data_IF_453683454525
#
_entry.id   IF_453683454525
#
_cell.length_a   1.000
_cell.length_b   1.000
_cell.length_c   1.000
_cell.angle_alpha   90.00
_cell.angle_beta   90.00
_cell.angle_gamma   90.00
#
_symmetry.space_group_name_H-M   'P 1'
#
loop_
_entity.id
_entity.type
_entity.pdbx_description
1 polymer ?
#
# COMPACT_ATOMS: atom_id res chain seq x y z
N UNK A 1 -13.94 -62.41 18.59
CA UNK A 1 -13.78 -63.09 19.75
C UNK A 1 -13.21 -62.33 21.62
N UNK A 2 -14.26 -61.12 21.94
CA UNK A 2 -15.22 -62.29 22.89
C UNK A 2 -15.01 -62.55 24.29
N UNK A 3 -15.22 -62.03 25.01
CA UNK A 3 -15.06 -62.55 26.18
C UNK A 3 -14.49 -63.11 27.75
N UNK A 4 -14.18 -62.82 28.88
CA UNK A 4 -14.43 -61.97 29.67
C UNK A 4 -14.52 -62.28 30.98
N UNK A 5 -14.09 -61.32 32.02
CA UNK A 5 -14.68 -62.27 33.50
C UNK A 5 -13.48 -61.51 34.27
N UNK A 6 -13.30 -61.05 35.98
CA UNK A 6 -13.94 -60.48 36.46
C UNK A 6 -14.21 -59.57 37.74
N UNK A 7 -14.24 -58.76 38.44
CA UNK A 7 -14.57 -58.00 39.63
C UNK A 7 -14.93 -59.09 41.16
N UNK A 8 -14.23 -58.50 42.16
CA UNK A 8 -15.39 -57.70 42.85
C UNK A 8 -14.93 -56.35 43.27
N UNK A 9 -15.75 -55.31 44.04
CA UNK A 9 -16.64 -55.32 44.58
C UNK A 9 -16.40 -55.41 46.39
N UNK A 10 -16.58 -53.71 46.82
CA UNK A 10 -17.44 -52.80 47.75
C UNK A 10 -16.68 -51.71 47.52
N UNK A 11 -17.83 -50.64 47.91
CA UNK A 11 -19.33 -50.53 48.61
C UNK A 11 -19.44 -50.06 50.61
N UNK A 12 -19.85 -48.96 50.57
CA UNK A 12 -20.75 -48.88 51.64
C UNK A 12 -21.45 -46.94 51.39
N UNK A 13 -22.11 -46.35 52.30
CA UNK A 13 -22.64 -44.91 52.31
C UNK A 13 -23.07 -45.13 53.58
N UNK A 14 -23.53 -43.44 53.93
CA UNK A 14 -24.41 -42.43 54.76
C UNK A 14 -23.10 -40.96 55.36
N UNK A 15 -24.08 -39.96 55.04
CA UNK A 15 -24.94 -39.46 55.49
C UNK A 15 -25.37 -38.56 56.74
N UNK A 16 -25.97 -37.21 56.81
CA UNK A 16 -27.28 -37.23 58.28
C UNK A 16 -26.70 -35.21 58.63
N UNK A 17 -27.51 -34.89 58.16
CA UNK A 17 -27.55 -33.54 59.30
C UNK A 17 -26.50 -31.99 60.01
N UNK A 18 -26.82 -30.90 59.95
CA UNK A 18 -28.17 -30.54 60.06
C UNK A 18 -27.57 -28.78 60.12
N UNK A 19 -28.23 -27.87 59.98
CA UNK A 19 -29.86 -27.48 59.93
C UNK A 19 -29.75 -25.81 59.21
N UNK A 20 -30.61 -25.01 59.25
CA UNK A 20 -31.72 -24.57 59.29
C UNK A 20 -32.35 -23.53 58.94
N UNK A 21 -33.92 -23.05 59.78
CA UNK A 21 -35.01 -21.99 59.69
C UNK A 21 -34.18 -20.62 58.59
N UNK A 22 -34.87 -19.58 58.15
CA UNK A 22 -36.44 -19.27 58.16
C UNK A 22 -36.72 -18.84 56.92
N UNK A 23 -37.90 -19.45 56.31
CA UNK A 23 -39.80 -19.27 56.26
C UNK A 23 -40.19 -18.02 56.42
N UNK A 24 -40.96 -17.60 55.08
CA UNK A 24 -42.51 -16.84 55.03
C UNK A 24 -42.32 -16.35 53.91
N UNK A 25 -44.11 -15.35 53.10
CA UNK A 25 -44.64 -16.06 52.49
C UNK A 25 -45.62 -15.21 51.79
N UNK A 26 -45.91 -15.55 50.49
CA UNK A 26 -47.13 -14.88 49.69
C UNK A 26 -47.71 -13.70 49.98
N UNK A 27 -47.59 -12.98 48.32
CA UNK A 27 -48.34 -12.02 48.62
C UNK A 27 -49.25 -11.53 46.93
N UNK A 28 -50.27 -11.29 46.53
CA UNK A 28 -50.64 -11.28 44.89
C UNK A 28 -50.83 -10.09 44.45
N UNK A 29 -51.27 -10.29 43.19
CA UNK A 29 -52.30 -8.56 42.26
C UNK A 29 -51.22 -7.60 41.98
N UNK A 30 -52.25 -6.97 40.90
CA UNK A 30 -52.33 -6.02 39.82
C UNK A 30 -52.36 -5.03 39.76
N UNK A 31 -52.23 -3.60 39.62
CA UNK A 31 -52.08 -2.68 39.17
C UNK A 31 -51.48 -2.28 38.36
N UNK A 32 -52.02 -1.60 37.35
CA UNK A 32 -51.73 -0.36 36.47
C UNK A 32 -50.89 1.07 36.93
N UNK A 33 -50.43 1.74 35.94
CA UNK A 33 -50.20 3.27 36.04
C UNK A 33 -49.44 3.55 36.65
N UNK A 34 -48.05 4.29 36.46
CA UNK A 34 -47.91 5.52 36.16
C UNK A 34 -46.15 5.80 35.26
N UNK A 35 -45.95 7.36 35.00
CA UNK A 35 -45.25 7.57 33.69
C UNK A 35 -43.59 7.39 34.42
N UNK A 36 -43.02 7.52 33.30
CA UNK A 36 -41.39 8.85 32.61
C UNK A 36 -40.14 8.35 34.53
N UNK A 37 -39.59 7.49 33.28
CA UNK A 37 -38.43 7.62 33.83
C UNK A 37 -36.81 7.84 32.82
N UNK A 38 -37.06 8.62 32.76
CA UNK A 38 -35.20 9.61 32.01
C UNK A 38 -34.63 8.02 31.56
N UNK A 39 -34.15 8.10 30.18
CA UNK A 39 -33.02 8.35 29.78
C UNK A 39 -31.51 7.56 30.50
N UNK A 40 -31.90 6.39 29.75
CA UNK A 40 -30.20 5.86 30.12
C UNK A 40 -29.51 6.18 28.76
N UNK A 41 -28.48 6.98 29.41
CA UNK A 41 -27.54 7.74 28.35
C UNK A 41 -26.52 6.86 28.24
N UNK A 42 -26.42 6.22 27.20
CA UNK A 42 -25.42 5.44 26.52
C UNK A 42 -23.97 6.11 26.82
N UNK A 43 -23.13 5.51 27.77
CA UNK A 43 -21.95 5.87 27.55
C UNK A 43 -21.04 6.36 26.70
N UNK A 44 -20.33 7.35 26.37
CA UNK A 44 -19.75 7.73 25.27
C UNK A 44 -18.80 6.78 25.24
N UNK A 45 -18.58 5.75 24.04
CA UNK A 45 -17.53 4.55 24.32
C UNK A 45 -16.24 5.03 24.18
N UNK A 46 -15.76 4.20 25.04
CA UNK A 46 -14.11 5.29 25.19
C UNK A 46 -13.06 4.84 24.27
N UNK A 47 -12.59 5.83 23.35
CA UNK A 47 -12.01 6.45 21.96
C UNK A 47 -11.29 4.43 22.19
N UNK A 48 -11.75 4.05 21.03
CA UNK A 48 -11.19 2.77 20.67
C UNK A 48 -9.90 2.46 19.80
N UNK A 49 -8.69 2.94 20.37
CA UNK A 49 -7.46 3.09 20.30
C UNK A 49 -6.78 2.45 19.56
N UNK A 50 -7.01 3.19 18.23
CA UNK A 50 -6.76 2.83 16.55
C UNK A 50 -5.58 2.04 16.38
N UNK A 51 -5.74 0.88 15.82
CA UNK A 51 -5.30 -0.19 15.48
C UNK A 51 -3.96 -0.13 14.50
N UNK A 52 -2.44 0.03 15.18
CA UNK A 52 -1.75 0.06 13.99
C UNK A 52 -1.38 -1.23 13.39
N UNK A 53 -2.18 -1.27 11.75
CA UNK A 53 -2.05 -2.34 10.96
C UNK A 53 -1.42 -1.90 9.86
N UNK A 54 -1.44 -0.54 9.34
CA UNK A 54 -1.52 -0.35 8.34
C UNK A 54 0.05 -0.22 7.59
N UNK A 55 0.44 -0.74 6.80
CA UNK A 55 1.98 -1.04 5.58
C UNK A 55 1.51 -0.16 4.84
N UNK A 56 2.38 0.53 4.35
CA UNK A 56 2.35 1.30 3.42
C UNK A 56 3.04 0.53 1.78
N UNK A 57 2.41 0.66 1.30
CA UNK A 57 3.48 0.00 -0.12
C UNK A 57 2.79 1.58 -1.25
N UNK A 58 4.01 2.21 -0.57
CA UNK A 58 4.01 3.82 -0.93
C UNK A 58 5.58 4.19 -2.51
N UNK A 59 4.60 5.51 -3.25
CA UNK A 59 5.59 5.60 -3.89
C UNK A 59 5.26 6.55 -5.09
N UNK A 60 6.15 7.71 -5.28
CA UNK A 60 5.79 8.20 -6.57
C UNK A 60 5.17 7.66 -7.92
N UNK A 61 3.88 7.83 -8.59
CA UNK A 61 3.46 7.00 -9.70
C UNK A 61 4.50 6.31 -10.60
N UNK A 62 4.16 5.32 -11.33
CA UNK A 62 5.19 4.22 -12.20
C UNK A 62 6.28 4.26 -11.67
N UNK A 63 6.77 4.54 -10.34
CA UNK A 63 7.73 3.32 -9.75
C UNK A 63 8.11 1.77 -9.35
N UNK A 64 6.68 1.56 -9.74
CA UNK A 64 6.91 -0.12 -9.48
C UNK A 64 5.94 -0.60 -8.66
N UNK A 65 5.01 0.00 -8.05
CA UNK A 65 3.73 -0.03 -6.64
C UNK A 65 3.22 -1.99 -7.18
N UNK A 66 2.77 -1.86 -8.09
CA UNK A 66 1.59 -2.87 -8.75
C UNK A 66 2.93 -4.14 -8.54
N UNK A 67 4.17 -3.68 -8.80
CA UNK A 67 5.09 -5.31 -9.11
C UNK A 67 5.32 -5.73 -7.78
N UNK A 68 5.28 -5.11 -6.86
CA UNK A 68 5.43 -5.27 -5.24
C UNK A 68 4.06 -5.84 -4.52
N UNK A 69 2.87 -5.04 -5.39
CA UNK A 69 1.51 -5.97 -4.54
C UNK A 69 1.57 -7.03 -4.78
N UNK A 70 1.87 -7.48 -6.34
CA UNK A 70 1.83 -8.44 -6.69
C UNK A 70 2.42 -9.96 -6.48
N UNK A 71 3.56 -9.52 -6.25
CA UNK A 71 4.70 -10.41 -5.45
C UNK A 71 4.41 -10.85 -3.81
N UNK A 72 3.84 -9.52 -3.00
CA UNK A 72 3.57 -9.78 -1.74
C UNK A 72 2.31 -10.77 -1.99
N UNK A 73 1.40 -10.53 -2.67
CA UNK A 73 0.26 -11.32 -3.16
C UNK A 73 0.39 -13.00 -3.31
N UNK A 74 1.56 -13.53 -4.14
CA UNK A 74 2.20 -14.57 -4.60
C UNK A 74 2.64 -14.88 -3.24
N UNK A 75 3.61 -14.73 -3.13
CA UNK A 75 4.50 -14.51 -1.76
C UNK A 75 3.39 -15.34 -0.02
N UNK A 76 2.41 -14.54 -0.19
CA UNK A 76 1.38 -14.74 0.50
C UNK A 76 0.64 -16.12 0.41
N UNK A 77 0.14 -16.32 -1.29
CA UNK A 77 -0.25 -17.81 -1.75
C UNK A 77 0.71 -19.50 -1.71
N UNK A 78 1.86 -18.97 -1.62
CA UNK A 78 3.01 -19.73 -1.62
C UNK A 78 3.25 -19.83 -0.29
N UNK A 79 3.12 -19.29 0.72
CA UNK A 79 3.10 -19.46 2.06
C UNK A 79 1.73 -20.17 2.57
N UNK A 80 0.40 -20.25 2.01
CA UNK A 80 -0.49 -20.90 2.21
C UNK A 80 -0.54 -22.48 1.25
N UNK A 81 0.54 -22.91 0.92
CA UNK A 81 0.41 -23.94 -0.38
C UNK A 81 -0.61 -23.70 -1.41
N UNK A 82 -1.18 -22.93 -1.67
CA UNK A 82 -1.80 -22.06 -2.62
C UNK A 82 -1.11 -21.98 -4.26
N UNK A 83 -0.41 -23.01 -4.83
CA UNK A 83 0.91 -22.88 -5.32
C UNK A 83 0.64 -23.29 -7.01
N UNK A 84 -1.06 -23.49 -7.12
CA UNK A 84 -1.45 -22.92 -8.33
C UNK A 84 -1.26 -21.55 -9.23
N UNK A 85 -0.51 -21.30 -10.03
CA UNK A 85 -1.05 -20.31 -11.10
C UNK A 85 -0.56 -19.00 -10.47
N UNK A 86 -0.52 -17.81 -11.27
CA UNK A 86 0.06 -16.34 -10.64
C UNK A 86 -1.73 -16.32 -9.80
N UNK A 87 -1.35 -14.84 -8.97
CA UNK A 87 -2.63 -14.07 -8.53
C UNK A 87 -2.60 -13.37 -9.69
N UNK A 88 -4.17 -13.10 -9.96
CA UNK A 88 -5.13 -12.12 -11.03
C UNK A 88 -4.79 -10.53 -10.29
N UNK A 89 -4.02 -10.04 -11.33
CA UNK A 89 -3.87 -8.51 -11.63
C UNK A 89 -4.79 -7.59 -11.03
N UNK A 90 -6.50 -8.61 -11.76
CA UNK A 90 -7.48 -8.21 -11.29
C UNK A 90 -8.18 -8.10 -9.97
N UNK A 91 -7.77 -8.65 -8.95
CA UNK A 91 -7.83 -8.83 -7.72
C UNK A 91 -6.85 -8.19 -6.80
N UNK A 92 -6.04 -7.70 -6.87
CA UNK A 92 -5.04 -7.11 -6.17
C UNK A 92 -5.63 -6.49 -5.21
N UNK A 93 -6.86 -5.91 -5.27
CA UNK A 93 -7.60 -5.49 -4.28
C UNK A 93 -8.25 -6.30 -2.94
N UNK A 94 -7.87 -7.19 -3.19
CA UNK A 94 -8.69 -8.00 -2.07
C UNK A 94 -7.10 -8.61 -0.62
N UNK A 95 -6.25 -7.98 -0.83
CA UNK A 95 -5.12 -7.54 0.32
C UNK A 95 -4.05 -6.81 0.15
N UNK A 96 -4.41 -5.77 -1.07
CA UNK A 96 -3.53 -4.53 -1.06
C UNK A 96 -4.80 -3.15 -1.62
N UNK A 97 -5.22 -3.03 -0.73
CA UNK A 97 -6.27 -1.61 -0.62
C UNK A 97 -5.75 -0.28 -0.89
N UNK A 98 -6.61 0.10 -2.00
CA UNK A 98 -6.04 1.97 -2.52
C UNK A 98 -6.49 3.11 -1.65
N UNK A 99 -5.63 3.38 -0.88
CA UNK A 99 -5.97 4.57 0.28
C UNK A 99 -7.13 5.44 -0.35
N UNK A 100 -6.81 5.83 -1.54
CA UNK A 100 -7.61 7.13 -2.04
C UNK A 100 -9.07 6.86 -2.72
N UNK A 101 -9.58 5.13 -2.04
CA UNK A 101 -10.88 5.09 -2.80
C UNK A 101 -12.24 6.09 -2.16
N UNK A 102 -12.38 5.91 -3.47
CA UNK A 102 -14.13 6.79 -3.62
C UNK A 102 -15.18 6.54 -2.40
N UNK A 103 -15.21 5.33 -1.95
CA UNK A 103 -16.14 5.30 -1.04
C UNK A 103 -15.83 5.20 0.49
N UNK A 104 -14.55 5.08 1.29
CA UNK A 104 -13.62 5.39 2.41
C UNK A 104 -14.21 6.90 2.64
N UNK A 105 -13.90 7.94 1.32
CA UNK A 105 -13.78 9.45 1.25
C UNK A 105 -15.19 9.73 1.42
N UNK A 106 -16.16 9.61 0.90
CA UNK A 106 -17.81 9.68 0.59
C UNK A 106 -17.96 9.73 1.89
N UNK A 107 -17.88 8.27 2.84
CA UNK A 107 -18.12 7.92 3.75
C UNK A 107 -17.69 8.84 5.11
N UNK A 108 -16.49 9.63 4.86
CA UNK A 108 -16.45 10.34 5.83
C UNK A 108 -17.07 11.80 5.55
N UNK A 109 -17.36 12.62 4.40
CA UNK A 109 -17.18 13.71 4.15
C UNK A 109 -19.06 13.55 3.76
N UNK A 110 -19.69 12.74 3.76
CA UNK A 110 -20.93 12.86 3.60
C UNK A 110 -21.32 13.25 2.31
N UNK A 111 -20.78 14.02 1.75
CA UNK A 111 -20.80 14.08 0.53
C UNK A 111 -19.73 13.34 -0.78
N UNK A 112 -20.26 13.22 -2.21
CA UNK A 112 -19.02 12.78 -3.31
C UNK A 112 -17.66 13.63 -2.75
N UNK A 113 -16.68 13.27 -3.31
CA UNK A 113 -15.17 14.04 -3.09
C UNK A 113 -15.09 14.85 -4.12
N UNK A 114 -15.72 14.56 -5.66
CA UNK A 114 -16.03 15.67 -6.55
C UNK A 114 -16.37 16.84 -6.12
N UNK A 115 -17.50 17.16 -5.01
CA UNK A 115 -17.71 18.12 -4.47
C UNK A 115 -17.05 18.54 -3.16
N UNK A 116 -16.24 18.47 -2.08
CA UNK A 116 -15.38 18.66 -1.70
C UNK A 116 -14.04 19.24 -1.81
N UNK A 117 -13.90 20.56 -0.87
CA UNK A 117 -12.42 21.07 -1.72
C UNK A 117 -10.92 20.66 -0.76
N UNK A 118 -10.18 21.10 -1.42
CA UNK A 118 -8.92 20.45 -1.18
C UNK A 118 -8.64 20.43 0.49
N UNK A 119 -8.85 21.40 1.35
CA UNK A 119 -9.06 21.30 2.38
C UNK A 119 -9.91 20.74 3.35
N UNK A 120 -11.18 20.77 2.98
CA UNK A 120 -12.30 18.98 3.55
C UNK A 120 -11.52 17.84 2.85
N UNK A 121 -10.76 17.87 2.04
CA UNK A 121 -10.39 16.29 1.42
C UNK A 121 -8.70 15.48 2.60
N UNK A 122 -8.07 17.16 2.95
CA UNK A 122 -7.00 16.66 3.67
C UNK A 122 -7.66 16.71 4.98
N UNK A 123 -8.72 17.07 5.12
CA UNK A 123 -9.53 17.04 6.98
C UNK A 123 -9.92 15.41 7.34
N UNK A 124 -10.81 15.12 5.78
CA UNK A 124 -10.87 14.12 5.97
C UNK A 124 -9.84 12.67 5.84
N UNK A 125 -9.17 12.69 5.09
CA UNK A 125 -7.70 11.83 4.99
C UNK A 125 -7.57 10.85 6.26
N UNK A 126 -6.71 11.24 7.38
CA UNK A 126 -6.30 10.73 7.86
C UNK A 126 -7.93 9.87 9.03
N UNK A 127 -9.04 10.03 8.56
CA UNK A 127 -10.14 9.64 9.15
C UNK A 127 -10.71 8.54 8.26
N UNK A 128 -10.56 8.54 7.11
CA UNK A 128 -10.40 7.75 6.03
C UNK A 128 -9.56 6.30 5.77
N UNK A 129 -8.26 6.65 6.63
CA UNK A 129 -7.14 5.98 6.73
C UNK A 129 -7.51 5.23 7.62
N UNK A 130 -7.95 5.81 8.84
CA UNK A 130 -8.46 5.29 10.13
C UNK A 130 -9.49 4.45 10.21
N UNK A 131 -10.80 4.28 8.97
CA UNK A 131 -11.52 4.00 8.43
C UNK A 131 -11.48 2.70 7.64
N UNK A 132 -10.15 2.82 7.03
CA UNK A 132 -9.46 1.38 6.40
C UNK A 132 -8.60 0.51 7.03
N UNK A 133 -7.94 1.33 8.20
CA UNK A 133 -7.20 0.26 9.64
C UNK A 133 -8.39 -0.47 10.09
N UNK A 134 -9.57 0.02 10.45
CA UNK A 134 -10.59 -0.72 11.19
C UNK A 134 -11.03 -1.53 10.74
N UNK A 135 -11.59 -1.79 9.32
CA UNK A 135 -12.30 -2.48 8.09
C UNK A 135 -11.50 -3.84 7.98
N UNK A 136 -9.71 -4.50 8.17
CA UNK A 136 -9.19 -4.82 8.36
C UNK A 136 -8.94 -5.73 10.10
N UNK A 137 -9.36 -7.27 9.48
CA UNK A 137 -9.16 -8.80 10.62
C UNK A 137 -7.92 -8.72 10.34
N UNK A 138 -6.66 -8.33 10.41
CA UNK A 138 -5.07 -8.33 10.44
C UNK A 138 -4.04 -6.92 10.17
N UNK A 139 -3.11 -7.59 9.55
CA UNK A 139 -2.22 -6.40 8.89
C UNK A 139 -3.23 -5.84 7.62
N UNK A 140 -3.19 -4.41 7.08
CA UNK A 140 -3.45 -4.03 5.60
C UNK A 140 -2.42 -3.64 5.03
N UNK A 141 -1.96 -4.19 3.99
CA UNK A 141 -1.16 -3.45 2.38
C UNK A 141 -2.01 -2.53 2.26
N UNK A 142 -1.39 -1.43 2.34
CA UNK A 142 -2.54 -0.18 1.65
C UNK A 142 -1.42 0.65 0.72
N UNK A 143 -2.28 0.76 -0.52
CA UNK A 143 -0.96 1.63 -1.76
C UNK A 143 -1.77 2.81 -1.57
N UNK A 144 -0.77 3.72 -1.81
CA UNK A 144 -0.73 4.90 -1.59
C UNK A 144 0.52 5.73 -2.72
N UNK A 145 0.18 7.20 -3.31
CA UNK A 145 1.41 8.08 -3.91
C UNK A 145 1.23 9.20 -3.45
N UNK A 146 0.43 9.62 -1.81
CA UNK A 146 1.08 10.49 -1.33
C UNK A 146 2.68 10.84 -0.95
N UNK A 147 2.80 12.27 -0.77
CA UNK A 147 4.01 12.39 -0.04
C UNK A 147 3.73 12.46 1.47
N UNK A 148 4.86 12.01 2.40
CA UNK A 148 4.96 12.09 3.63
C UNK A 148 4.54 13.41 4.11
N UNK A 149 3.65 13.77 4.71
CA UNK A 149 4.39 15.32 4.94
C UNK A 149 2.60 16.02 5.74
N UNK A 150 2.60 17.34 5.52
CA UNK A 150 1.04 18.23 5.76
C UNK A 150 0.27 18.60 4.47
N UNK A 151 -0.97 18.61 4.26
CA UNK A 151 -1.63 18.96 3.37
C UNK A 151 -2.97 20.03 4.69
N UNK A 152 -2.96 21.39 4.23
CA UNK A 152 -3.75 22.28 4.81
C UNK A 152 -3.55 21.96 6.17
N UNK A 153 -2.59 21.79 6.50
CA UNK A 153 -1.95 21.31 8.15
C UNK A 153 -2.76 20.25 8.62
N UNK A 154 -3.25 19.51 7.89
CA UNK A 154 -3.36 18.13 8.68
C UNK A 154 -2.26 16.84 7.84
N UNK A 155 -2.07 16.26 8.35
CA UNK A 155 -1.23 15.15 7.94
C UNK A 155 -1.56 14.21 6.84
N UNK A 156 -0.65 14.27 5.83
CA UNK A 156 -1.38 12.97 4.65
C UNK A 156 -1.22 11.78 4.87
N UNK A 157 -0.37 11.08 6.23
CA UNK A 157 -0.21 9.60 6.88
C UNK A 157 -0.37 9.93 7.54
N UNK A 158 -1.75 8.82 8.43
CA UNK A 158 -2.16 8.42 9.63
C UNK A 158 -1.01 7.64 10.54
N UNK A 159 -0.16 8.15 10.96
CA UNK A 159 0.21 7.46 12.20
C UNK A 159 0.16 6.99 13.43
N UNK A 160 -1.28 7.46 13.87
CA UNK A 160 -1.85 6.67 14.68
C UNK A 160 -2.72 4.88 14.31
N UNK A 161 -2.40 4.99 12.76
CA UNK A 161 -2.63 3.78 11.89
C UNK A 161 -1.71 2.93 11.38
N UNK A 162 -0.76 3.61 11.18
CA UNK A 162 0.28 3.21 10.31
C UNK A 162 1.03 2.37 11.22
N UNK A 163 1.66 1.35 10.73
CA UNK A 163 2.66 0.45 11.44
C UNK A 163 4.13 0.86 11.00
N UNK A 164 4.07 0.96 9.54
CA UNK A 164 5.80 0.96 8.86
C UNK A 164 5.08 0.79 7.29
N UNK A 165 5.98 1.10 6.89
CA UNK A 165 5.90 1.92 5.20
C UNK A 165 7.26 0.53 4.37
N UNK A 166 6.83 0.68 2.77
CA UNK A 166 7.56 -0.08 2.28
C UNK A 166 7.77 1.23 0.86
N UNK A 167 8.19 1.88 0.64
CA UNK A 167 9.00 2.61 0.16
C UNK A 167 9.67 2.38 -1.86
N UNK A 168 8.98 2.47 -2.63
CA UNK A 168 9.66 2.33 -4.35
C UNK A 168 10.37 3.70 -4.37
N UNK A 169 11.26 3.45 -5.13
CA UNK A 169 11.92 4.78 -5.48
C UNK A 169 12.49 4.37 -7.09
N UNK A 170 12.12 4.96 -7.80
CA UNK A 170 12.66 4.63 -9.65
C UNK A 170 13.56 6.05 -10.19
N UNK A 171 14.18 5.53 -10.77
CA UNK A 171 15.27 6.56 -11.95
C UNK A 171 13.86 7.70 -11.85
N UNK A 172 13.76 8.78 -11.85
CA UNK A 172 12.99 10.22 -12.62
C UNK A 172 12.93 10.27 -13.77
N UNK A 173 13.95 10.01 -14.84
CA UNK A 173 14.35 10.13 -16.25
C UNK A 173 13.17 8.89 -16.54
N UNK A 174 13.34 8.03 -16.15
CA UNK A 174 12.39 6.56 -16.51
C UNK A 174 10.94 6.97 -16.15
N UNK A 175 10.57 7.39 -14.86
CA UNK A 175 9.27 7.87 -14.43
C UNK A 175 8.64 8.63 -15.21
N UNK A 176 9.50 9.80 -15.89
CA UNK A 176 8.98 10.48 -16.79
C UNK A 176 8.17 10.17 -17.86
N UNK A 177 9.07 8.90 -18.72
CA UNK A 177 8.58 8.22 -19.83
C UNK A 177 7.24 7.21 -19.55
N UNK A 178 7.53 6.89 -18.18
CA UNK A 178 6.34 6.07 -17.67
C UNK A 178 5.54 6.60 -17.63
N UNK A 179 5.56 7.88 -17.14
CA UNK A 179 4.04 8.21 -16.40
C UNK A 179 3.68 9.45 -17.51
N UNK A 180 4.08 9.60 -18.12
CA UNK A 180 3.70 10.21 -19.90
C UNK A 180 2.86 9.59 -20.18
N UNK A 181 3.25 8.21 -20.82
CA UNK A 181 2.43 6.70 -21.45
C UNK A 181 1.37 6.43 -20.70
N UNK A 182 1.13 6.64 -19.32
CA UNK A 182 0.12 6.48 -18.86
C UNK A 182 -1.16 6.96 -18.53
N UNK A 183 -1.02 8.76 -18.50
CA UNK A 183 -1.80 9.63 -18.23
C UNK A 183 -2.00 9.94 -19.76
N UNK A 184 -1.28 9.70 -20.76
CA UNK A 184 -1.41 10.04 -22.36
C UNK A 184 -1.26 11.54 -22.47
N UNK A 185 -0.62 12.01 -21.69
CA UNK A 185 0.33 13.50 -21.44
C UNK A 185 1.64 13.52 -22.56
N UNK A 186 2.24 14.67 -22.89
CA UNK A 186 3.90 14.40 -23.37
C UNK A 186 4.58 14.57 -22.24
N UNK A 187 5.65 14.22 -22.44
CA UNK A 187 6.63 14.12 -21.51
C UNK A 187 7.54 15.35 -20.90
N UNK A 188 7.27 16.37 -21.82
CA UNK A 188 7.30 17.83 -21.23
C UNK A 188 6.55 18.70 -20.35
N UNK A 189 5.21 17.95 -20.11
CA UNK A 189 4.67 18.02 -19.41
C UNK A 189 4.13 17.77 -18.14
N UNK A 190 4.83 16.38 -17.82
CA UNK A 190 5.01 15.22 -17.05
C UNK A 190 6.13 15.68 -15.85
N UNK A 191 7.15 16.12 -16.96
CA UNK A 191 8.47 16.73 -16.47
C UNK A 191 8.29 17.88 -15.37
N UNK A 192 7.83 18.96 -15.59
CA UNK A 192 7.01 20.39 -15.46
C UNK A 192 6.27 19.65 -13.91
N UNK A 193 5.26 18.75 -14.28
CA UNK A 193 4.37 18.29 -13.00
C UNK A 193 5.64 18.03 -12.09
N UNK A 194 6.28 16.94 -12.38
CA UNK A 194 7.04 15.84 -11.63
C UNK A 194 8.72 17.19 -10.81
N UNK A 195 8.54 18.33 -11.46
CA UNK A 195 9.45 19.66 -10.81
C UNK A 195 8.37 20.26 -9.61
N UNK A 196 7.23 20.43 -10.12
CA UNK A 196 6.38 21.49 -9.36
C UNK A 196 6.38 21.08 -7.68
N UNK A 197 6.66 21.88 -6.98
CA UNK A 197 6.27 22.02 -5.41
C UNK A 197 4.94 21.64 -5.31
N UNK A 198 4.42 20.36 -4.08
CA UNK A 198 3.30 20.42 -3.86
C UNK A 198 2.25 20.09 -4.63
N UNK A 199 2.65 19.32 -6.09
CA UNK A 199 1.90 18.89 -7.17
C UNK A 199 0.21 18.01 -6.98
N UNK A 200 -0.53 17.98 -7.20
CA UNK A 200 -1.68 17.11 -7.06
C UNK A 200 -2.74 16.13 -8.57
N UNK A 201 -2.98 15.80 -7.86
CA UNK A 201 -3.84 14.98 -9.14
C UNK A 201 -5.34 15.43 -9.03
N UNK A 202 -5.70 15.37 -10.09
CA UNK A 202 -7.74 16.12 -9.79
C UNK A 202 -8.22 14.50 -9.40
N UNK A 203 -9.07 14.71 -8.91
CA UNK A 203 -10.11 13.84 -8.59
C UNK A 203 -11.07 13.14 -9.44
N UNK A 204 -11.08 11.97 -9.65
CA UNK A 204 -12.07 11.49 -10.46
C UNK A 204 -12.94 10.77 -10.10
N UNK A 205 -14.34 9.88 -10.54
CA UNK A 205 -15.26 9.40 -10.24
C UNK A 205 -15.34 7.50 -9.37
N UNK A 206 -13.70 7.57 -9.10
CA UNK A 206 -13.59 6.21 -8.30
C UNK A 206 -12.05 6.85 -7.36
N UNK A 207 -11.29 7.72 -7.65
CA UNK A 207 -10.39 7.78 -6.88
C UNK A 207 -10.26 9.36 -6.40
N UNK A 208 -10.24 10.00 -5.35
CA UNK A 208 -9.61 11.08 -4.66
C UNK A 208 -8.20 11.42 -4.95
N UNK A 209 -8.28 13.32 -5.19
CA UNK A 209 -7.14 13.67 -5.58
C UNK A 209 -5.43 13.64 -4.66
N UNK A 210 -4.93 13.03 -4.82
CA UNK A 210 -3.69 12.98 -4.21
C UNK A 210 -2.19 14.01 -4.30
N UNK A 211 -2.14 14.38 -3.02
CA UNK A 211 -1.17 15.31 -2.57
C UNK A 211 0.46 14.20 -2.76
N UNK A 212 0.94 14.72 -4.42
CA UNK A 212 1.87 14.22 -4.97
C UNK A 212 3.19 14.66 -4.64
N UNK A 213 3.41 16.02 -4.65
CA UNK A 213 4.19 16.98 -4.42
C UNK A 213 5.17 16.62 -5.56
N UNK A 214 6.21 17.33 -5.88
CA UNK A 214 7.47 16.90 -6.80
C UNK A 214 8.14 15.55 -6.08
N UNK A 215 9.41 15.26 -7.51
CA UNK A 215 9.67 13.66 -7.89
C UNK A 215 10.32 13.70 -6.46
N UNK A 216 11.24 14.89 -5.93
CA UNK A 216 12.20 15.21 -5.02
C UNK A 216 11.12 15.10 -3.83
N UNK A 217 10.39 15.89 -3.58
CA UNK A 217 9.58 15.90 -2.37
C UNK A 217 9.16 14.65 -1.85
N UNK A 218 8.28 14.01 -3.03
CA UNK A 218 7.72 12.67 -2.55
C UNK A 218 8.98 11.97 -2.12
N UNK A 219 9.95 11.31 -2.43
CA UNK A 219 11.46 10.91 -2.39
C UNK A 219 11.86 11.00 -0.92
N UNK A 220 12.23 12.23 -0.96
CA UNK A 220 12.64 12.72 0.49
C UNK A 220 11.95 12.70 1.64
N UNK A 221 10.37 12.66 1.55
CA UNK A 221 9.51 12.76 2.19
C UNK A 221 9.66 11.26 3.24
N UNK A 222 9.33 10.48 2.15
CA UNK A 222 9.23 9.29 2.90
C UNK A 222 11.03 8.62 3.46
N UNK A 223 12.07 9.24 2.45
CA UNK A 223 13.24 8.88 3.31
C UNK A 223 13.70 9.53 4.40
N UNK A 224 12.58 10.69 4.95
CA UNK A 224 12.87 11.37 6.03
C UNK A 224 11.92 11.03 7.25
N UNK A 225 11.47 9.32 7.25
CA UNK A 225 10.45 8.92 8.47
C UNK A 225 11.41 8.26 9.48
N UNK A 226 11.46 8.76 10.28
CA UNK A 226 12.20 8.24 11.61
C UNK A 226 11.24 7.38 12.63
N UNK A 227 10.18 7.81 12.82
CA UNK A 227 9.60 7.36 13.72
C UNK A 227 8.41 6.39 13.15
N UNK A 228 8.86 5.55 12.29
CA UNK A 228 8.27 4.31 11.49
C UNK A 228 9.04 3.56 10.88
N UNK A 229 9.07 2.26 10.53
CA UNK A 229 9.92 1.60 9.85
C UNK A 229 9.69 1.71 7.97
N UNK A 230 10.80 2.23 7.40
CA UNK A 230 9.96 2.13 5.93
C UNK A 230 11.63 1.61 5.16
N UNK A 231 11.11 0.54 4.87
CA UNK A 231 11.61 -0.69 3.77
C UNK A 231 11.81 -0.04 2.31
N UNK A 232 13.07 0.80 1.91
CA UNK A 232 13.14 1.20 0.54
C UNK A 232 13.58 -0.02 0.01
N UNK A 233 12.81 0.50 -1.75
CA UNK A 233 13.21 -0.72 -2.86
C UNK A 233 13.52 0.57 -3.81
N UNK A 234 14.99 0.45 -4.48
CA UNK A 234 14.71 0.76 -5.98
C UNK A 234 14.49 -0.13 -6.90
N UNK A 235 13.41 0.18 -7.62
CA UNK A 235 13.13 -0.49 -8.97
C UNK A 235 14.45 -0.93 -10.39
N UNK A 236 15.23 -0.48 -10.06
CA UNK A 236 16.22 -0.97 -10.83
C UNK A 236 16.85 -2.29 -9.91
N UNK A 237 16.99 -2.45 -8.61
CA UNK A 237 17.64 -3.36 -7.39
C UNK A 237 16.50 -4.25 -7.77
N UNK A 238 15.16 -4.07 -8.09
CA UNK A 238 14.17 -5.06 -8.31
C UNK A 238 14.20 -6.18 -9.50
N UNK A 239 15.19 -5.09 -10.53
CA UNK A 239 15.12 -6.08 -11.91
C UNK A 239 16.77 -6.67 -11.76
N UNK A 240 17.42 -6.19 -11.36
CA UNK A 240 19.00 -6.80 -11.51
C UNK A 240 19.51 -8.12 -10.38
N UNK A 241 19.02 -7.83 -9.14
CA UNK A 241 18.75 -8.00 -7.66
C UNK A 241 17.69 -9.08 -7.18
N UNK A 242 16.65 -9.55 -8.00
CA UNK A 242 15.04 -9.99 -7.39
C UNK A 242 14.95 -10.74 -6.33
N UNK A 243 16.19 -11.58 -6.51
CA UNK A 243 16.12 -12.64 -4.86
C UNK A 243 16.46 -11.77 -3.52
N UNK A 244 17.19 -10.80 -3.79
CA UNK A 244 17.77 -10.09 -2.29
C UNK A 244 16.81 -9.33 -2.38
N UNK A 245 16.01 -8.36 -3.01
CA UNK A 245 15.37 -7.41 -2.97
C UNK A 245 13.85 -7.85 -2.06
N UNK A 246 13.55 -9.05 -2.97
CA UNK A 246 12.15 -9.18 -2.49
C UNK A 246 12.36 -10.79 -0.95
N UNK A 247 13.71 -11.39 -0.58
CA UNK A 247 13.59 -11.62 0.51
C UNK A 247 13.63 -10.44 1.80
N UNK A 248 14.60 -9.22 1.07
CA UNK A 248 14.58 -8.49 2.34
C UNK A 248 13.29 -8.34 2.50
N UNK A 249 12.20 -7.68 1.46
CA UNK A 249 11.34 -7.56 1.39
C UNK A 249 10.09 -8.37 2.71
N UNK A 250 10.18 -9.65 2.29
CA UNK A 250 9.62 -10.82 2.98
C UNK A 250 10.24 -10.46 4.09
N UNK A 251 11.41 -10.52 5.04
CA UNK A 251 12.11 -10.46 6.02
C UNK A 251 11.47 -9.47 6.85
N UNK A 252 11.19 -7.94 6.08
CA UNK A 252 10.82 -6.81 6.71
C UNK A 252 9.44 -6.84 6.86
N UNK A 253 8.40 -7.98 6.39
CA UNK A 253 6.97 -8.47 6.71
C UNK A 253 6.86 -9.17 7.49
N UNK A 254 8.54 -9.77 7.98
CA UNK A 254 7.97 -10.65 8.92
C UNK A 254 8.01 -12.45 8.17
N UNK A 255 7.80 -12.43 7.27
CA UNK A 255 7.67 -13.62 6.06
C UNK A 255 8.99 -14.46 6.42
N UNK A 256 8.38 -15.49 6.16
CA UNK A 256 9.70 -16.87 6.34
C UNK A 256 9.21 -18.17 5.13
N UNK A 257 9.67 -17.40 3.80
CA UNK A 257 9.80 -18.37 2.73
C UNK A 257 10.88 -19.05 2.71
N UNK A 258 10.38 -20.38 1.87
CA UNK A 258 11.42 -21.32 1.74
C UNK A 258 12.30 -21.01 0.40
N UNK A 259 13.33 -21.62 -0.16
CA UNK A 259 13.46 -20.36 -1.19
C UNK A 259 13.09 -20.87 -2.40
N UNK A 260 12.31 -21.81 -2.46
CA UNK A 260 11.52 -22.57 -3.71
C UNK A 260 10.11 -21.35 -3.84
N UNK A 261 9.55 -21.24 -2.47
CA UNK A 261 8.70 -20.71 -2.46
C UNK A 261 9.07 -18.83 -3.09
N UNK A 262 9.98 -18.51 -2.53
CA UNK A 262 10.36 -17.02 -3.21
C UNK A 262 10.58 -17.22 -4.67
N UNK A 263 11.29 -17.83 -5.06
CA UNK A 263 11.55 -17.92 -6.45
C UNK A 263 10.33 -18.02 -7.01
N UNK A 264 9.44 -18.95 -6.67
CA UNK A 264 8.05 -19.09 -7.62
C UNK A 264 7.36 -17.47 -6.97
N UNK A 265 7.54 -16.65 -5.96
CA UNK A 265 6.47 -15.47 -5.55
C UNK A 265 7.40 -14.43 -6.74
N UNK A 266 8.09 -14.56 -7.29
CA UNK A 266 9.30 -13.98 -7.54
C UNK A 266 8.56 -14.19 -9.67
N UNK A 267 8.87 -15.41 -9.78
CA UNK A 267 8.28 -15.85 -11.28
C UNK A 267 7.12 -15.52 -11.88
N UNK A 268 5.78 -15.40 -10.46
CA UNK A 268 4.57 -15.37 -10.66
C UNK A 268 4.28 -14.13 -10.56
N UNK A 269 5.14 -13.28 -10.69
CA UNK A 269 5.28 -11.50 -10.61
C UNK A 269 6.54 -10.84 -11.64
N UNK A 270 6.86 -11.60 -12.26
CA UNK A 270 7.83 -11.07 -13.52
C UNK A 270 7.01 -10.72 -14.71
N UNK A 271 7.85 -9.48 -15.26
CA UNK A 271 7.25 -8.34 -15.92
C UNK A 271 6.68 -9.19 -17.30
N UNK A 272 6.67 -10.42 -17.53
CA UNK A 272 6.34 -11.02 -18.50
C UNK A 272 4.94 -11.90 -18.00
N UNK A 273 4.90 -12.19 -17.02
CA UNK A 273 3.19 -12.64 -16.37
C UNK A 273 2.04 -11.93 -16.42
N UNK A 274 3.17 -10.63 -16.09
CA UNK A 274 1.97 -9.10 -15.63
C UNK A 274 1.52 -8.79 -16.91
N UNK A 275 2.33 -8.84 -17.92
CA UNK A 275 2.14 -8.57 -19.56
C UNK A 275 1.44 -9.30 -20.07
N UNK A 276 1.25 -10.76 -19.86
CA UNK A 276 0.91 -12.00 -20.33
C UNK A 276 -0.61 -11.68 -19.79
N UNK A 277 -1.22 -11.53 -18.41
CA UNK A 277 -1.96 -11.55 -17.57
C UNK A 277 -3.15 -10.26 -19.05
N UNK A 278 -2.09 -8.81 -18.89
CA UNK A 278 -3.14 -7.64 -19.30
C UNK A 278 -3.17 -8.38 -20.47
N UNK A 279 -2.38 -8.80 -21.19
CA UNK A 279 -2.92 -9.53 -23.05
C UNK A 279 -3.80 -10.42 -22.89
N UNK A 280 -4.29 -11.11 -22.11
CA UNK A 280 -5.23 -12.54 -21.49
C UNK A 280 -6.42 -11.83 -21.53
N UNK A 281 -6.50 -10.91 -20.50
CA UNK A 281 -8.00 -10.86 -19.49
C UNK A 281 -7.93 -9.07 -19.41
N UNK A 282 -7.23 -8.10 -20.23
CA UNK A 282 -6.68 -7.09 -19.48
C UNK A 282 -6.84 -6.84 -18.01
N UNK A 283 -6.76 -5.53 -18.00
CA UNK A 283 -6.14 -4.73 -16.54
C UNK A 283 -6.87 -3.88 -16.28
N UNK A 284 -7.96 -3.85 -15.02
CA UNK A 284 -8.65 -2.51 -14.32
C UNK A 284 -7.68 -1.18 -13.69
N UNK A 285 -6.44 -1.89 -13.67
CA UNK A 285 -5.54 -0.28 -13.37
C UNK A 285 -5.10 0.32 -14.73
N UNK A 286 -5.71 -0.22 -15.49
CA UNK A 286 -5.00 0.41 -16.93
C UNK A 286 -5.90 1.93 -17.86
N UNK A 287 -5.11 3.05 -17.47
CA UNK A 287 -6.20 3.88 -18.35
C UNK A 287 -6.74 4.11 -19.71
N UNK A 288 -7.92 4.16 -19.47
CA UNK A 288 -8.54 4.28 -21.21
C UNK A 288 -7.76 4.61 -22.57
N UNK A 289 -6.95 5.55 -21.85
CA UNK A 289 -6.21 6.15 -23.15
C UNK A 289 -4.93 5.54 -23.06
N UNK A 290 -4.27 4.76 -22.55
CA UNK A 290 -3.21 3.95 -22.57
C UNK A 290 -2.70 2.32 -23.48
N UNK A 291 -2.33 2.26 -24.32
CA UNK A 291 -2.17 1.24 -25.11
C UNK A 291 -2.11 0.05 -24.18
N UNK A 292 -1.36 0.05 -22.77
CA UNK A 292 -0.84 -0.61 -22.39
C UNK A 292 0.16 -0.46 -21.62
N UNK A 293 -0.59 -0.91 -19.85
CA UNK A 293 -0.14 -0.90 -18.59
C UNK A 293 1.53 -0.84 -18.14
N UNK A 294 1.97 -2.29 -18.74
CA UNK A 294 2.83 -2.90 -18.65
C UNK A 294 3.58 -2.90 -20.32
N UNK A 295 4.54 -1.67 -20.26
CA UNK A 295 4.90 -1.16 -21.57
C UNK A 295 6.13 -2.12 -22.23
N UNK A 296 7.41 -1.92 -21.36
CA UNK A 296 8.59 -2.72 -21.29
C UNK A 296 9.37 -3.33 -19.89
N UNK A 297 9.22 -2.96 -19.39
CA UNK A 297 9.67 -3.95 -17.77
C UNK A 297 11.47 -3.52 -17.62
N UNK A 298 12.14 -2.71 -18.44
CA UNK A 298 13.28 -2.00 -18.05
C UNK A 298 13.85 -0.84 -17.63
N UNK A 299 14.54 -0.91 -16.86
CA UNK A 299 15.50 0.83 -16.82
C UNK A 299 16.12 1.15 -18.16
N UNK A 300 17.09 2.51 -18.16
CA UNK A 300 17.45 2.93 -18.72
C UNK A 300 16.89 3.65 -20.36
N UNK A 301 15.49 3.38 -20.12
CA UNK A 301 14.57 3.78 -21.47
C UNK A 301 15.15 5.40 -21.78
N UNK A 302 15.37 6.17 -20.82
CA UNK A 302 15.71 7.63 -21.08
C UNK A 302 16.76 7.46 -22.14
N UNK A 303 17.84 6.97 -21.75
CA UNK A 303 18.73 7.21 -23.06
C UNK A 303 18.38 6.87 -24.69
N UNK A 304 17.43 6.18 -24.69
CA UNK A 304 17.20 6.32 -26.11
C UNK A 304 15.81 6.79 -26.41
N UNK A 305 15.35 8.07 -25.40
CA UNK A 305 14.56 8.68 -25.76
C UNK A 305 13.79 9.73 -24.92
N UNK A 306 14.49 10.09 -24.22
CA UNK A 306 14.88 11.74 -23.85
C UNK A 306 15.73 12.52 -24.33
N UNK A 307 15.41 13.80 -24.75
CA UNK A 307 16.14 14.39 -25.23
C UNK A 307 17.51 15.37 -24.25
N UNK A 308 17.99 16.24 -24.76
CA UNK A 308 19.13 16.47 -23.67
C UNK A 308 18.82 17.50 -22.87
N UNK A 309 17.66 18.04 -23.67
CA UNK A 309 16.98 19.74 -22.51
C UNK A 309 15.70 18.65 -21.65
N UNK A 310 15.35 17.59 -22.14
CA UNK A 310 14.45 16.32 -20.81
C UNK A 310 14.95 16.13 -19.47
N UNK A 311 16.42 15.77 -20.48
CA UNK A 311 17.09 15.02 -18.96
C UNK A 311 17.80 16.45 -18.27
N UNK A 312 18.19 17.54 -18.70
CA UNK A 312 18.89 18.49 -17.68
C UNK A 312 17.41 19.45 -16.97
N UNK A 313 16.54 19.46 -17.60
CA UNK A 313 14.95 19.80 -17.12
C UNK A 313 14.59 18.80 -15.74
N UNK A 314 15.04 17.28 -15.73
CA UNK A 314 14.71 16.34 -14.91
C UNK A 314 15.66 16.59 -13.95
N UNK A 315 17.40 16.97 -14.24
CA UNK A 315 18.12 16.93 -13.20
C UNK A 315 18.41 18.05 -12.94
N UNK A 316 17.67 19.28 -13.29
CA UNK A 316 17.55 20.58 -12.36
C UNK A 316 16.79 20.13 -11.27
N UNK A 317 15.57 19.82 -11.09
CA UNK A 317 15.02 19.52 -10.22
C UNK A 317 14.98 18.46 -9.31
N UNK A 318 15.58 17.21 -9.95
CA UNK A 318 15.81 16.16 -8.91
C UNK A 318 17.39 15.86 -8.42
N UNK A 319 18.58 16.51 -9.21
CA UNK A 319 19.65 16.02 -8.82
C UNK A 319 19.81 15.54 -7.44
N UNK A 320 19.65 16.26 -6.17
CA UNK A 320 20.01 16.13 -4.97
C UNK A 320 19.94 15.26 -4.25
N UNK A 321 18.21 14.75 -4.97
CA UNK A 321 17.40 13.62 -4.58
C UNK A 321 18.38 11.78 -5.28
N UNK A 322 18.37 12.16 -6.64
CA UNK A 322 19.15 11.13 -7.08
C UNK A 322 20.49 11.10 -7.05
N UNK A 323 20.98 12.08 -6.32
CA UNK A 323 22.40 11.49 -5.48
C UNK A 323 22.18 10.99 -4.43
N UNK A 324 21.28 11.08 -3.00
CA UNK A 324 21.03 10.67 -2.23
C UNK A 324 20.61 9.07 -2.24
N UNK A 325 20.12 8.42 -3.41
CA UNK A 325 19.20 7.36 -3.82
C UNK A 325 20.38 6.54 -4.93
N UNK A 326 21.32 7.13 -4.96
CA UNK A 326 22.48 6.56 -5.88
C UNK A 326 22.28 6.29 -7.13
N UNK A 327 21.65 7.46 -8.45
CA UNK A 327 21.59 7.51 -9.58
C UNK A 327 22.33 8.29 -10.33
N UNK A 328 23.33 9.28 -9.02
CA UNK A 328 24.02 10.03 -9.54
C UNK A 328 25.07 9.83 -8.57
N UNK A 329 26.44 10.13 -8.67
CA UNK A 329 27.59 10.19 -8.14
C UNK A 329 27.42 11.50 -7.09
N UNK A 330 28.26 11.10 -6.14
CA UNK A 330 28.59 12.36 -5.09
C UNK A 330 29.26 13.73 -5.14
N UNK A 331 28.63 14.55 -5.19
CA UNK A 331 29.27 16.28 -6.14
C UNK A 331 30.37 16.33 -5.44
N UNK A 332 31.90 16.65 -6.38
CA UNK A 332 32.65 16.37 -5.77
C UNK A 332 33.95 15.50 -6.69
N UNK A 333 33.08 14.40 -7.63
CA UNK A 333 33.77 13.30 -8.28
C UNK A 333 33.60 13.80 -9.92
N UNK A 334 34.54 14.86 -9.83
CA UNK A 334 34.80 15.43 -11.79
C UNK A 334 33.23 16.60 -11.85
N UNK A 335 33.43 17.36 -12.78
CA UNK A 335 33.20 18.01 -13.36
C UNK A 335 31.78 17.17 -14.13
N UNK A 336 30.24 17.54 -14.34
CA UNK A 336 29.13 16.64 -14.26
C UNK A 336 28.92 16.82 -15.98
N UNK A 337 30.00 16.38 -16.64
CA UNK A 337 29.62 16.13 -18.26
C UNK A 337 28.97 14.67 -18.59
N UNK A 338 27.77 14.75 -18.67
CA UNK A 338 26.98 13.92 -19.10
C UNK A 338 27.56 13.84 -20.59
N UNK A 339 28.29 13.32 -20.94
CA UNK A 339 29.07 12.64 -22.01
C UNK A 339 27.68 11.63 -22.45
N UNK A 340 26.92 11.87 -23.64
CA UNK A 340 26.12 11.03 -24.48
C UNK A 340 27.12 10.25 -24.98
N UNK A 341 27.01 8.84 -25.33
CA UNK A 341 27.69 7.90 -26.04
C UNK A 341 27.68 9.01 -27.44
N UNK A 342 28.63 9.16 -28.13
CA UNK A 342 28.41 10.05 -29.62
C UNK A 342 27.64 8.58 -30.70
N UNK A 343 27.19 9.33 -31.64
CA UNK A 343 26.61 8.84 -32.10
C UNK A 343 27.04 8.56 -33.65
N UNK A 344 28.17 7.83 -33.58
CA UNK A 344 29.35 7.76 -34.24
C UNK A 344 28.58 6.79 -35.54
N UNK A 345 27.91 7.19 -36.76
CA UNK A 345 27.26 6.29 -37.56
C UNK A 345 28.08 5.37 -38.46
N UNK A 346 27.81 4.27 -38.30
CA UNK A 346 27.68 3.26 -38.75
C UNK A 346 27.85 3.31 -40.23
N UNK A 347 28.83 3.48 -40.75
CA UNK A 347 29.22 3.63 -42.29
C UNK A 347 30.19 2.89 -42.63
N UNK A 348 29.89 1.75 -43.13
CA UNK A 348 30.65 0.84 -43.39
C UNK A 348 29.72 -0.76 -43.61
N UNK A 349 29.63 -1.53 -44.27
CA UNK A 349 30.03 -1.62 -45.68
C UNK A 349 29.06 -2.02 -46.46
#
# INVERSE_FOLDING_TARGET
MVNVRSTPLDSTTEQISSDDRRVEQFGDENRLLSADRENDAVEPASPIKNKQNIIWIASYPKSGNTWVRVFVHNLLRELRGETQGSQDINDLGRYAIWEHSYPHYTQILGKAPTRATAEEMAKARPAAQALISRQQQGLSLTKTHLCFGTDHGTPTINLDVTLAAIYIVRNPLDVAISYAHHCSRSIDAIIADMAQPGFRTLPTEKHVGEILGSWSQNVASWMGVASRPVHIMRYEDMLDYPERMFSGLAAFLGLRPTKKQLESAIEKSSFAELAKQETERGFKEKPKQAERFFRQGRAGQWQDLLSENQVQRVLSSSAPIMQRVGYLPPRGVGSIKYSLPSKEGNNGQ
#
